data_IF_262470084425
#
_entry.id   IF_262470084425
#
_cell.length_a   1.000
_cell.length_b   1.000
_cell.length_c   1.000
_cell.angle_alpha   90.00
_cell.angle_beta   90.00
_cell.angle_gamma   90.00
#
_symmetry.space_group_name_H-M   'P 1'
#
loop_
_entity.id
_entity.type
_entity.pdbx_description
1 polymer ?
#
# COMPACT_ATOMS: atom_id res chain seq x y z
N UNK A 1 -17.07 -21.97 -20.74
CA UNK A 1 -15.30 -21.79 -20.91
C UNK A 1 -14.86 -22.05 -19.55
N UNK A 2 -13.73 -22.80 -20.35
CA UNK A 2 -12.87 -23.09 -19.56
C UNK A 2 -12.06 -22.25 -18.69
N UNK A 3 -11.24 -22.79 -17.62
CA UNK A 3 -10.81 -21.88 -16.60
C UNK A 3 -9.28 -21.85 -17.57
N UNK A 4 -8.98 -22.79 -18.07
CA UNK A 4 -7.28 -22.94 -18.67
C UNK A 4 -7.62 -22.23 -19.60
N UNK A 5 -8.27 -22.31 -20.68
CA UNK A 5 -9.05 -21.24 -21.74
C UNK A 5 -8.69 -19.65 -21.41
N UNK A 6 -9.66 -19.49 -20.19
CA UNK A 6 -9.10 -18.07 -19.47
C UNK A 6 -7.91 -17.60 -19.47
N UNK A 7 -7.33 -19.00 -18.49
CA UNK A 7 -5.47 -18.32 -18.19
C UNK A 7 -4.94 -18.17 -19.45
N UNK A 8 -4.90 -18.73 -20.69
CA UNK A 8 -4.39 -18.72 -21.79
C UNK A 8 -4.62 -16.90 -22.62
N UNK A 9 -6.00 -16.57 -22.84
CA UNK A 9 -5.79 -15.26 -23.20
C UNK A 9 -5.54 -14.61 -22.18
N UNK A 10 -5.94 -14.21 -21.04
CA UNK A 10 -5.45 -13.69 -20.04
C UNK A 10 -3.76 -13.12 -20.58
N UNK A 11 -2.81 -14.65 -20.31
CA UNK A 11 -1.51 -14.80 -20.39
C UNK A 11 -0.83 -14.04 -21.67
N UNK A 12 -1.56 -14.32 -23.18
CA UNK A 12 -1.34 -13.34 -24.40
C UNK A 12 -1.73 -12.47 -24.26
N UNK A 13 -3.21 -12.07 -23.78
CA UNK A 13 -3.26 -10.31 -23.53
C UNK A 13 -1.83 -9.47 -22.98
N UNK A 14 -1.16 -9.85 -21.90
CA UNK A 14 -0.63 -9.91 -21.14
C UNK A 14 0.53 -9.36 -21.69
N UNK A 15 1.19 -10.19 -22.85
CA UNK A 15 2.56 -10.00 -23.26
C UNK A 15 2.45 -9.34 -24.27
N UNK A 16 1.09 -8.99 -24.85
CA UNK A 16 0.82 -7.96 -25.97
C UNK A 16 1.41 -6.15 -24.72
N UNK A 17 1.15 -6.19 -23.87
CA UNK A 17 0.99 -4.71 -23.25
C UNK A 17 2.53 -3.88 -23.15
N UNK A 18 2.68 -3.67 -24.14
CA UNK A 18 3.66 -2.54 -24.29
C UNK A 18 3.78 -1.44 -23.04
N UNK A 19 2.83 -1.07 -22.38
CA UNK A 19 2.67 0.60 -21.94
C UNK A 19 2.44 -0.16 -19.77
N UNK A 20 3.82 0.74 -20.02
CA UNK A 20 4.63 -0.04 -18.17
C UNK A 20 3.44 0.26 -16.87
N UNK A 21 3.13 1.80 -17.52
CA UNK A 21 1.88 2.28 -16.66
C UNK A 21 0.57 1.59 -16.14
N UNK A 22 0.42 0.56 -17.53
CA UNK A 22 -0.70 -0.79 -17.32
C UNK A 22 0.05 -1.75 -17.10
N UNK A 23 1.11 -1.91 -16.93
CA UNK A 23 1.68 -3.22 -15.92
C UNK A 23 1.58 -2.77 -14.32
N UNK A 24 2.32 -1.80 -14.62
CA UNK A 24 2.45 -1.30 -13.00
C UNK A 24 0.83 -1.27 -12.18
N UNK A 25 -0.39 -1.19 -12.89
CA UNK A 25 -1.50 -1.41 -12.10
C UNK A 25 -1.92 -2.43 -11.76
N UNK A 26 -1.99 -3.76 -13.07
CA UNK A 26 -1.87 -5.12 -12.80
C UNK A 26 -1.29 -5.55 -12.16
N UNK A 27 0.05 -5.58 -11.85
CA UNK A 27 0.76 -6.00 -10.87
C UNK A 27 0.39 -5.57 -9.11
N UNK A 28 -0.06 -4.14 -8.96
CA UNK A 28 -0.75 -4.11 -7.82
C UNK A 28 -2.26 -4.41 -7.67
N UNK A 29 -3.10 -4.78 -8.79
CA UNK A 29 -4.35 -5.51 -8.62
C UNK A 29 -3.95 -7.04 -8.30
N UNK A 30 -2.61 -7.47 -8.44
CA UNK A 30 -2.43 -8.76 -8.35
C UNK A 30 -1.90 -9.06 -6.81
N UNK A 31 -1.22 -8.04 -6.37
CA UNK A 31 -1.00 -7.58 -4.62
C UNK A 31 -2.44 -8.04 -3.93
N UNK A 32 -3.37 -6.61 -4.44
CA UNK A 32 -4.59 -6.54 -3.57
C UNK A 32 -5.08 -8.19 -4.17
N UNK A 33 -5.25 -8.87 -4.75
CA UNK A 33 -5.75 -10.20 -4.56
C UNK A 33 -5.36 -11.21 -4.53
N UNK A 34 -4.16 -11.58 -4.18
CA UNK A 34 -3.19 -12.38 -3.09
C UNK A 34 -3.23 -12.27 -1.84
N UNK A 35 -2.97 -10.73 -1.33
CA UNK A 35 -3.10 -9.96 0.03
C UNK A 35 -4.49 -9.71 0.69
N UNK A 36 -4.79 -10.61 1.91
CA UNK A 36 -5.63 -9.78 2.79
C UNK A 36 -5.49 -7.90 2.78
N UNK A 37 -6.36 -7.32 2.51
CA UNK A 37 -6.21 -6.40 3.10
C UNK A 37 -6.77 -5.92 4.54
N UNK A 38 -5.96 -5.29 5.13
CA UNK A 38 -6.38 -5.35 6.91
C UNK A 38 -6.77 -3.83 7.02
N UNK A 39 -6.33 -2.66 6.17
CA UNK A 39 -6.37 -1.44 6.78
C UNK A 39 -6.37 -0.47 6.04
N UNK A 40 -6.78 0.93 5.73
CA UNK A 40 -6.58 2.45 4.35
C UNK A 40 -5.87 3.07 4.83
N UNK A 41 -4.94 4.03 4.62
CA UNK A 41 -4.38 4.76 5.08
C UNK A 41 -5.03 6.58 4.52
N UNK A 42 -4.73 7.31 5.13
CA UNK A 42 -5.65 8.61 5.16
C UNK A 42 -5.86 8.90 3.68
N UNK A 43 -5.21 8.71 2.44
CA UNK A 43 -5.45 8.82 1.31
C UNK A 43 -5.78 7.76 0.69
N UNK A 44 -6.23 6.70 1.32
CA UNK A 44 -7.20 6.01 1.26
C UNK A 44 -6.40 4.78 0.31
N UNK A 45 -5.11 4.40 0.24
CA UNK A 45 -4.22 3.57 -0.39
C UNK A 45 -4.35 2.38 0.39
N UNK A 46 -5.08 0.75 0.07
CA UNK A 46 -4.81 -0.11 0.82
C UNK A 46 -3.76 -0.72 1.15
N UNK A 47 -3.72 -1.42 2.81
CA UNK A 47 -2.89 -1.34 3.75
C UNK A 47 -2.83 -3.37 3.45
N UNK A 48 -2.04 -4.08 3.46
CA UNK A 48 -1.50 -5.74 3.79
C UNK A 48 -1.23 -5.50 4.99
N UNK A 49 -1.52 -6.82 5.45
CA UNK A 49 -0.80 -7.40 7.21
C UNK A 49 0.55 -7.00 7.01
N UNK A 50 1.23 -7.16 5.87
CA UNK A 50 2.67 -6.76 6.47
C UNK A 50 2.71 -5.87 6.53
N UNK A 51 2.67 -5.17 5.47
CA UNK A 51 2.68 -3.36 5.42
C UNK A 51 2.15 -2.84 6.53
N UNK A 52 1.12 -3.10 7.33
CA UNK A 52 0.73 -2.93 8.66
C UNK A 52 1.89 -3.00 9.92
N UNK A 53 1.78 -4.68 9.07
CA UNK A 53 2.94 -4.95 10.85
C UNK A 53 4.25 -4.18 10.38
N UNK A 54 5.09 -3.27 9.68
CA UNK A 54 5.79 -2.38 9.31
C UNK A 54 5.78 -1.08 9.76
N UNK A 55 4.15 -0.67 9.35
CA UNK A 55 3.99 0.86 9.63
C UNK A 55 4.00 0.64 11.42
N UNK A 56 3.43 0.35 12.28
CA UNK A 56 3.93 -0.28 13.71
C UNK A 56 4.81 -0.67 13.90
N UNK A 57 6.06 -1.32 13.60
CA UNK A 57 7.50 -1.36 13.84
C UNK A 57 8.23 0.25 13.72
N UNK A 58 7.73 0.94 12.67
CA UNK A 58 8.55 2.73 12.11
C UNK A 58 7.58 3.09 13.13
N UNK A 59 6.17 3.12 13.55
CA UNK A 59 6.07 4.12 14.69
C UNK A 59 6.63 3.53 15.94
N UNK A 60 6.77 2.06 16.61
CA UNK A 60 7.37 2.06 17.57
C UNK A 60 9.12 2.70 17.62
N UNK A 61 9.75 3.08 16.87
CA UNK A 61 11.35 2.86 16.12
C UNK A 61 11.16 4.36 16.34
N UNK A 62 10.64 5.34 15.83
CA UNK A 62 10.15 6.22 16.32
C UNK A 62 9.71 6.95 17.17
N UNK A 63 9.25 6.84 18.14
CA UNK A 63 8.83 6.71 19.34
C UNK A 63 10.39 6.44 20.24
N UNK A 64 11.08 5.18 20.14
CA UNK A 64 12.24 5.40 20.92
C UNK A 64 13.48 6.17 20.28
N UNK A 65 13.04 6.86 18.86
CA UNK A 65 14.40 7.83 18.05
C UNK A 65 14.17 9.20 18.96
N UNK A 66 13.14 9.31 19.25
CA UNK A 66 12.74 10.72 19.83
C UNK A 66 11.89 11.42 18.83
N UNK A 67 11.46 10.96 17.91
CA UNK A 67 11.20 11.47 16.26
C UNK A 67 9.44 11.65 16.57
N UNK A 68 8.77 12.57 17.84
CA UNK A 68 7.62 12.37 18.10
C UNK A 68 7.47 13.92 18.03
N UNK A 69 6.24 13.99 18.04
CA UNK A 69 5.55 15.36 18.42
C UNK A 69 4.45 15.14 19.56
N UNK A 70 4.75 15.40 21.07
CA UNK A 70 3.75 15.44 21.64
C UNK A 70 2.30 16.63 21.75
N UNK A 71 1.57 15.80 21.93
CA UNK A 71 0.27 17.95 22.23
C UNK A 71 0.62 18.79 22.31
N UNK A 72 1.54 18.89 23.75
CA UNK A 72 1.79 20.21 23.98
C UNK A 72 3.17 20.83 22.77
N UNK A 73 3.87 19.90 22.23
CA UNK A 73 4.50 20.46 21.74
C UNK A 73 4.01 21.11 20.23
N UNK A 74 2.66 20.58 19.89
CA UNK A 74 1.76 20.77 18.76
C UNK A 74 1.19 22.20 18.79
N UNK A 75 0.59 22.15 19.97
CA UNK A 75 -0.47 23.24 20.26
C UNK A 75 0.50 24.41 20.98
N UNK A 76 1.84 24.37 20.69
CA UNK A 76 3.06 25.53 20.75
C UNK A 76 3.05 26.15 19.23
N UNK A 77 3.44 24.82 18.33
CA UNK A 77 3.42 25.18 17.29
C UNK A 77 1.98 25.86 16.33
N UNK A 78 0.98 25.54 16.98
CA UNK A 78 -0.31 26.15 15.96
C UNK A 78 -0.25 27.99 16.47
N UNK A 79 -0.02 27.94 17.98
CA UNK A 79 0.47 29.69 18.34
C UNK A 79 1.02 30.65 17.71
N UNK A 80 1.83 29.77 16.82
CA UNK A 80 3.33 30.11 14.99
C UNK A 80 2.41 30.70 14.23
N UNK A 81 1.36 30.02 13.82
CA UNK A 81 0.68 29.20 12.59
C UNK A 81 -0.14 31.08 12.11
#
# INVERSE_FOLDING_TARGET
>A
MDIDAKKIELLDWLLHINDESKLKKIMALKIVLDKEIVAHTISGYPVDKEEYINMVKEADERITSGNYTTLEDLEKEIENW
#
